data_IF_051336515260
#
_entry.id   IF_051336515260
#
_cell.length_a   1.000
_cell.length_b   1.000
_cell.length_c   1.000
_cell.angle_alpha   90.00
_cell.angle_beta   90.00
_cell.angle_gamma   90.00
#
_symmetry.space_group_name_H-M   'P 1'
#
loop_
_entity.id
_entity.type
_entity.pdbx_description
1 polymer ?
#
# COMPACT_ATOMS: atom_id res chain seq x y z
N UNK A 1 -14.49 13.17 -7.89
CA UNK A 1 -13.08 12.22 -8.04
C UNK A 1 -12.68 12.07 -9.54
N UNK A 2 -11.53 12.62 -9.63
CA UNK A 2 -10.68 12.08 -11.01
C UNK A 2 -11.03 10.75 -11.59
N UNK A 3 -11.08 10.39 -12.81
CA UNK A 3 -11.47 9.55 -13.26
C UNK A 3 -9.98 8.14 -12.97
N UNK A 4 -9.39 8.75 -12.81
CA UNK A 4 -7.94 7.97 -12.59
C UNK A 4 -7.22 7.51 -11.60
N UNK A 5 -8.13 8.36 -10.61
CA UNK A 5 -8.37 7.03 -8.94
C UNK A 5 -8.42 5.91 -8.75
N UNK A 6 -7.77 5.01 -8.23
CA UNK A 6 -7.92 3.39 -7.88
C UNK A 6 -8.86 3.29 -6.83
N UNK A 7 -9.82 2.67 -7.44
CA UNK A 7 -10.42 2.50 -5.85
C UNK A 7 -10.33 0.65 -5.74
N UNK A 8 -10.04 1.06 -4.02
CA UNK A 8 -10.10 -0.72 -3.58
C UNK A 8 -10.63 -0.59 -2.03
N UNK A 9 -11.33 -1.85 -2.04
CA UNK A 9 -12.43 -2.09 -0.77
C UNK A 9 -14.15 -1.87 -1.31
N UNK A 10 -14.92 -1.59 -0.78
CA UNK A 10 -16.39 -1.93 -1.41
C UNK A 10 -16.72 -1.78 -2.03
N UNK A 11 -16.68 -0.83 -2.69
CA UNK A 11 -17.04 0.55 -3.77
C UNK A 11 -16.07 -0.28 -4.96
N UNK A 12 -15.17 -0.84 -4.88
CA UNK A 12 -14.22 -1.05 -6.17
C UNK A 12 -13.43 -2.33 -6.48
N UNK A 13 -12.45 -2.20 -6.32
CA UNK A 13 -11.40 -3.52 -6.61
C UNK A 13 -11.56 -4.17 -4.52
N UNK A 14 -12.21 -5.48 -4.40
CA UNK A 14 -12.18 -6.08 -3.66
C UNK A 14 -11.05 -6.58 -3.06
N UNK A 15 -10.40 -6.14 -1.71
CA UNK A 15 -9.13 -6.37 -0.77
C UNK A 15 -8.52 -8.26 -1.75
N UNK A 16 -9.35 -8.92 -1.43
CA UNK A 16 -9.22 -10.22 -2.21
C UNK A 16 -8.86 -10.36 -3.32
N UNK A 17 -8.88 -9.41 -4.15
CA UNK A 17 -8.82 -9.25 -5.72
C UNK A 17 -7.35 -8.53 -5.46
N UNK A 18 -6.58 -7.72 -4.61
CA UNK A 18 -5.71 -6.75 -5.07
C UNK A 18 -4.35 -7.21 -5.52
N UNK A 19 -4.16 -8.79 -5.28
CA UNK A 19 -2.83 -9.16 -6.21
C UNK A 19 -3.25 -8.75 -8.01
N UNK A 20 -4.17 -9.05 -8.13
CA UNK A 20 -4.58 -8.52 -9.55
C UNK A 20 -3.34 -7.11 -10.21
N UNK A 21 -3.66 -6.29 -9.12
CA UNK A 21 -2.70 -5.01 -9.28
C UNK A 21 -1.39 -5.29 -9.78
N UNK A 22 -0.75 -6.72 -9.06
CA UNK A 22 1.08 -6.73 -9.60
C UNK A 22 1.46 -6.53 -10.69
N UNK A 23 2.07 -5.59 -11.32
CA UNK A 23 2.69 -5.73 -12.38
C UNK A 23 2.17 -4.62 -13.04
N UNK A 24 1.59 -3.83 -11.74
CA UNK A 24 0.39 -2.54 -12.84
C UNK A 24 1.08 -1.39 -11.65
N UNK A 25 0.90 0.25 -12.54
CA UNK A 25 1.24 1.12 -11.74
C UNK A 25 -0.08 2.01 -11.91
N UNK A 26 -0.47 2.90 -10.05
CA UNK A 26 -1.48 4.11 -10.31
C UNK A 26 -1.24 5.26 -10.09
N UNK A 27 -1.41 6.19 -10.23
CA UNK A 27 -1.63 7.29 -9.92
C UNK A 27 -1.88 8.03 -8.71
N UNK A 28 -2.77 7.21 -8.39
CA UNK A 28 -3.86 7.79 -7.10
C UNK A 28 -4.66 6.49 -6.74
N UNK A 29 -4.81 6.31 -5.39
CA UNK A 29 -5.49 5.27 -4.75
C UNK A 29 -6.07 5.78 -3.72
N UNK A 30 -7.81 5.49 -3.90
CA UNK A 30 -7.87 4.91 -2.92
C UNK A 30 -8.60 3.97 -1.92
N UNK A 31 -8.17 3.76 -0.67
CA UNK A 31 -8.10 2.59 0.09
C UNK A 31 -9.26 2.99 0.77
N UNK A 32 -10.15 1.98 1.14
CA UNK A 32 -11.52 2.44 1.95
C UNK A 32 -11.40 1.16 2.80
N UNK A 33 -11.10 1.42 3.84
CA UNK A 33 -10.57 0.72 5.30
C UNK A 33 -11.41 0.95 6.45
N UNK A 34 -12.75 1.99 6.20
CA UNK A 34 -13.95 2.22 7.00
C UNK A 34 -14.03 0.90 8.26
N UNK A 35 -14.51 -0.33 7.44
CA UNK A 35 -14.54 -1.36 8.16
C UNK A 35 -13.45 -2.50 8.78
N UNK A 36 -11.98 -1.85 8.82
CA UNK A 36 -10.78 -2.67 8.73
C UNK A 36 -9.98 -2.93 8.02
N UNK A 37 -8.39 -2.61 8.10
CA UNK A 37 -7.34 -2.65 7.24
C UNK A 37 -6.80 -3.73 7.04
N UNK A 38 -7.29 -4.46 5.53
CA UNK A 38 -6.83 -5.63 5.11
C UNK A 38 -5.00 -5.11 4.46
N UNK A 39 -4.25 -5.59 5.47
CA UNK A 39 -3.28 -5.66 5.09
C UNK A 39 -2.16 -6.02 3.85
N UNK A 40 -2.06 -6.99 3.52
CA UNK A 40 -2.00 -7.39 2.33
C UNK A 40 -2.46 -6.87 1.06
N UNK A 41 -3.70 -5.94 1.13
CA UNK A 41 -3.88 -5.41 0.04
C UNK A 41 -3.23 -3.66 0.11
N UNK A 42 -3.24 -3.64 1.23
CA UNK A 42 -2.71 -2.13 1.81
C UNK A 42 -1.25 -2.06 0.73
N UNK A 43 -0.36 -3.22 1.25
CA UNK A 43 0.81 -3.33 0.90
C UNK A 43 1.00 -3.52 -0.59
N UNK A 44 0.01 -4.15 -1.24
CA UNK A 44 -0.07 -4.12 -2.48
C UNK A 44 -0.20 -2.79 -3.16
N UNK A 45 -1.53 -2.03 -2.62
CA UNK A 45 -1.70 -1.00 -3.17
C UNK A 45 -0.27 0.11 -2.95
N UNK A 46 -0.16 0.36 -1.79
CA UNK A 46 1.93 1.07 -1.67
C UNK A 46 2.52 0.45 -2.71
N UNK A 47 2.69 -0.36 -2.74
CA UNK A 47 4.10 -1.27 -3.59
C UNK A 47 3.70 -1.04 -5.53
N UNK A 48 2.15 -0.52 -5.85
CA UNK A 48 2.09 0.04 -7.17
C UNK A 48 1.49 1.16 -7.18
N UNK A 49 1.52 2.20 -6.26
CA UNK A 49 1.95 3.88 -6.83
C UNK A 49 2.74 3.89 -6.84
N UNK A 50 2.86 5.06 -7.95
CA UNK A 50 3.93 5.93 -8.68
C UNK A 50 4.02 6.59 -7.74
N UNK A 51 5.54 6.72 -7.98
CA UNK A 51 6.46 8.23 -7.79
C UNK A 51 5.44 9.33 -7.66
N UNK A 52 5.57 9.99 -6.93
CA UNK A 52 4.67 11.58 -6.95
C UNK A 52 3.37 11.45 -6.72
N UNK A 53 2.50 10.16 -6.63
CA UNK A 53 1.47 9.49 -6.45
C UNK A 53 1.09 9.94 -5.44
N UNK A 54 -0.82 9.48 -4.80
CA UNK A 54 -1.55 9.73 -3.63
C UNK A 54 -2.04 8.49 -3.37
N UNK A 55 -1.69 7.85 -2.46
CA UNK A 55 -2.32 6.86 -1.61
C UNK A 55 -3.06 7.70 -0.34
N UNK A 56 -4.74 7.60 -0.42
CA UNK A 56 -5.59 8.17 0.38
C UNK A 56 -6.33 6.76 1.42
N UNK A 57 -5.93 6.58 2.67
CA UNK A 57 -6.88 5.74 3.01
C UNK A 57 -7.96 6.61 3.87
N UNK A 58 -8.93 5.70 3.27
CA UNK A 58 -10.65 6.18 4.12
C UNK A 58 -10.92 5.06 5.68
N UNK A 59 -10.89 5.94 6.71
CA UNK A 59 -11.00 5.24 7.56
C UNK A 59 -12.39 5.73 8.68
N UNK A 60 -13.10 5.49 9.62
CA UNK A 60 -14.09 5.30 9.78
C UNK A 60 -14.38 6.34 10.95
N UNK A 61 -13.91 6.10 12.12
CA UNK A 61 -13.72 7.30 13.02
C UNK A 61 -11.69 6.61 13.78
N UNK A 62 -11.02 8.26 13.39
CA UNK A 62 -10.06 7.79 13.58
C UNK A 62 -9.65 8.10 15.07
N UNK A 63 -10.33 8.92 16.23
CA UNK A 63 -10.59 8.75 17.67
C UNK A 63 -10.64 7.45 18.00
N UNK A 64 -10.95 6.85 17.87
CA UNK A 64 -11.70 5.73 18.12
C UNK A 64 -11.59 4.51 17.15
N UNK A 65 -10.92 4.46 16.18
CA UNK A 65 -10.25 3.28 15.87
C UNK A 65 -9.74 2.24 16.33
N UNK A 66 -8.92 2.16 17.51
CA UNK A 66 -8.20 1.39 18.13
C UNK A 66 -9.77 0.26 19.12
N UNK A 67 -10.70 0.48 19.08
CA UNK A 67 -11.80 0.16 19.22
C UNK A 67 -13.18 -1.26 18.67
N UNK A 68 -12.96 -0.13 17.20
CA UNK A 68 -13.20 -1.05 16.13
C UNK A 68 -12.95 -1.99 15.57
N UNK A 69 -14.38 -3.15 15.51
CA UNK A 69 -13.35 -4.50 15.03
C UNK A 69 -13.03 -4.24 13.97
N UNK A 70 -11.99 -5.03 13.68
CA UNK A 70 -11.52 -5.25 11.99
C UNK A 70 -11.98 -6.77 11.19
N UNK A 71 -12.74 -5.84 10.60
CA UNK A 71 -13.35 -7.13 9.50
C UNK A 71 -11.63 -7.67 8.55
N UNK A 72 -11.09 -7.39 8.74
CA UNK A 72 -9.88 -8.39 8.03
C UNK A 72 -9.16 -9.11 8.87
N UNK A 73 -9.39 -9.01 10.57
CA UNK A 73 -9.92 -9.61 11.52
C UNK A 73 -10.08 -11.65 11.46
N UNK A 74 -10.77 -11.69 10.48
CA UNK A 74 -11.67 -12.88 10.33
C UNK A 74 -11.13 -13.83 9.48
N UNK A 75 -9.96 -13.08 8.76
CA UNK A 75 -8.41 -14.05 8.03
C UNK A 75 -7.70 -14.72 8.64
N UNK A 76 -7.56 -14.47 10.09
CA UNK A 76 -6.67 -14.66 10.88
C UNK A 76 -6.57 -15.02 12.42
N UNK A 77 -7.91 -14.55 12.58
CA UNK A 77 -8.14 -14.34 14.10
C UNK A 77 -8.53 -15.63 14.54
N UNK A 78 -9.17 -16.42 13.97
CA UNK A 78 -9.81 -18.09 14.37
C UNK A 78 -10.57 -18.24 14.72
N UNK A 79 -11.60 -17.17 15.21
CA UNK A 79 -12.91 -16.62 15.38
C UNK A 79 -14.38 -16.65 14.38
N UNK A 80 -15.59 -16.79 15.36
CA UNK A 80 -16.84 -16.58 14.10
C UNK A 80 -16.65 -15.33 13.95
N UNK A 81 -16.06 -13.89 14.96
CA UNK A 81 -16.36 -12.87 14.85
C UNK A 81 -15.14 -11.52 14.25
N UNK A 82 -15.54 -10.34 13.99
CA UNK A 82 -14.25 -9.78 13.82
C UNK A 82 -13.79 -9.03 15.28
N UNK A 83 -12.62 -9.22 15.54
CA UNK A 83 -12.12 -8.64 16.56
C UNK A 83 -11.58 -7.15 16.80
N UNK A 84 -11.77 -6.40 17.90
CA UNK A 84 -10.62 -4.88 17.73
C UNK A 84 -9.11 -5.17 17.50
N UNK A 85 -8.59 -4.81 17.25
CA UNK A 85 -6.69 -4.67 16.76
C UNK A 85 -6.02 -3.31 17.28
N UNK A 86 -6.10 -3.22 18.61
CA UNK A 86 -5.97 -1.91 19.16
C UNK A 86 -3.98 -2.03 19.09
N UNK A 87 -3.29 -2.82 19.25
CA UNK A 87 -2.27 -2.77 19.72
C UNK A 87 -1.56 -2.03 17.80
N UNK A 88 -2.55 -3.12 16.98
CA UNK A 88 -2.07 -2.60 15.45
C UNK A 88 -2.60 -1.35 15.16
N UNK A 89 -3.58 -0.99 15.79
CA UNK A 89 -4.00 0.98 15.35
C UNK A 89 -3.24 1.45 16.10
N UNK A 90 -2.37 1.68 17.19
CA UNK A 90 -2.15 2.44 18.07
C UNK A 90 -0.32 2.20 17.57
N UNK A 91 -0.19 1.12 16.59
CA UNK A 91 1.17 1.54 15.99
C UNK A 91 0.96 2.28 14.57
N UNK A 92 -0.25 1.61 13.93
CA UNK A 92 -0.08 2.41 12.81
C UNK A 92 -0.73 4.22 13.40
N UNK A 93 -1.14 4.22 14.12
CA UNK A 93 -1.05 5.42 14.76
C UNK A 93 0.43 6.83 14.75
N UNK A 94 1.17 5.88 15.44
CA UNK A 94 2.67 6.28 16.01
C UNK A 94 3.02 6.35 14.52
N UNK A 95 3.30 5.45 13.37
CA UNK A 95 3.49 5.87 12.56
C UNK A 95 3.01 6.85 11.62
N UNK A 96 1.81 7.32 11.49
CA UNK A 96 0.94 8.44 10.88
C UNK A 96 1.77 9.93 11.39
N UNK A 97 1.94 9.80 12.87
CA UNK A 97 2.56 10.40 13.48
C UNK A 97 4.13 11.16 13.30
N UNK A 98 4.76 9.91 13.32
CA UNK A 98 5.88 10.11 13.45
C UNK A 98 6.72 10.39 11.66
N UNK A 99 5.79 10.06 10.60
CA UNK A 99 6.21 10.62 9.38
C UNK A 99 5.14 11.16 9.16
N UNK A 100 4.41 11.94 9.95
CA UNK A 100 4.04 13.47 9.31
C UNK A 100 2.95 12.83 8.00
N UNK A 101 1.86 12.08 8.26
CA UNK A 101 1.18 11.85 7.32
C UNK A 101 -0.14 12.71 7.79
N UNK A 102 -0.89 13.26 6.44
CA UNK A 102 -2.19 14.33 7.68
C UNK A 102 -3.12 13.20 7.31
N UNK A 103 -3.81 13.89 8.65
CA UNK A 103 -5.27 13.44 8.64
C UNK A 103 -6.13 14.58 8.57
N UNK A 104 -6.93 13.93 6.93
CA UNK A 104 -8.26 15.03 6.60
C UNK A 104 -9.30 14.12 6.92
N UNK A 105 -10.22 15.57 7.52
CA UNK A 105 -11.51 15.54 8.47
C UNK A 105 -12.41 15.65 7.70
N UNK A 106 -12.27 16.15 6.62
CA UNK A 106 -13.25 16.58 5.24
C UNK A 106 -13.18 15.86 4.05
N UNK A 107 -14.13 15.37 3.12
CA UNK A 107 -13.53 14.46 2.34
C UNK A 107 -13.05 15.78 0.93
N UNK A 108 -13.29 16.82 1.06
CA UNK A 108 -12.93 17.98 0.27
C UNK A 108 -11.88 18.53 0.20
N UNK A 109 -10.89 17.94 1.43
CA UNK A 109 -9.71 18.18 1.74
C UNK A 109 -8.55 17.28 1.11
N UNK A 110 -9.29 16.06 0.55
CA UNK A 110 -8.46 15.11 -0.38
C UNK A 110 -7.74 15.63 -1.49
N UNK A 111 -7.15 15.93 -1.83
CA UNK A 111 -6.52 16.22 -3.07
C UNK A 111 -5.19 15.09 -3.96
N UNK A 112 -5.69 15.14 -5.50
CA UNK A 112 -5.19 14.11 -6.15
C UNK A 112 -4.58 14.73 -7.18
N UNK A 113 -3.51 15.52 -6.98
CA UNK A 113 -2.61 16.21 -7.88
C UNK A 113 -2.05 15.57 -9.19
N UNK A 114 -2.05 16.30 -10.10
CA UNK A 114 -1.71 15.81 -11.32
C UNK A 114 -0.27 15.59 -11.45
N UNK A 115 -0.11 14.10 -11.63
CA UNK A 115 1.33 13.28 -11.37
C UNK A 115 2.19 13.89 -12.71
N UNK A 116 3.10 14.69 -12.24
CA UNK A 116 4.06 14.70 -13.50
C UNK A 116 5.65 14.05 -13.70
N UNK A 117 5.66 12.97 -13.84
CA UNK A 117 6.52 12.10 -13.66
C UNK A 117 7.37 11.64 -15.19
N UNK A 118 8.48 12.06 -15.40
CA UNK A 118 9.92 11.87 -16.61
C UNK A 118 10.05 10.51 -16.48
N UNK A 119 9.69 9.66 -17.48
CA UNK A 119 10.04 8.32 -17.49
C UNK A 119 11.57 8.15 -18.25
N UNK A 120 12.48 8.37 -17.41
CA UNK A 120 13.90 8.21 -17.55
C UNK A 120 13.84 6.81 -17.12
N UNK A 121 12.81 5.63 -17.90
CA UNK A 121 13.13 4.22 -17.50
C UNK A 121 14.40 3.44 -18.43
N UNK A 122 15.56 4.08 -17.47
CA UNK A 122 17.31 3.13 -17.71
C UNK A 122 16.67 1.86 -17.43
N UNK A 123 16.39 0.91 -18.44
CA UNK A 123 16.39 -0.32 -18.40
C UNK A 123 17.56 -1.11 -18.39
N UNK A 124 18.62 -0.41 -17.50
CA UNK A 124 20.04 -0.77 -17.07
C UNK A 124 19.93 -1.94 -15.54
N UNK A 125 20.31 -3.00 -15.12
CA UNK A 125 20.54 -2.92 -14.05
C UNK A 125 21.13 -2.17 -13.01
N UNK A 126 20.33 -1.75 -11.51
CA UNK A 126 20.85 -1.26 -10.35
C UNK A 126 22.55 -1.31 -10.43
N UNK A 127 23.15 -0.16 -9.67
CA UNK A 127 24.46 -0.57 -9.64
C UNK A 127 24.96 -1.99 -8.60
N UNK A 128 23.87 -1.70 -7.61
CA UNK A 128 23.89 -3.21 -6.65
C UNK A 128 23.53 -4.56 -7.32
N UNK A 129 22.41 -4.17 -8.65
CA UNK A 129 21.99 -5.10 -9.33
C UNK A 129 23.69 -5.88 -10.13
N UNK A 130 24.08 -4.81 -10.97
CA UNK A 130 24.77 -5.08 -11.45
C UNK A 130 26.05 -5.82 -10.92
N UNK A 131 26.32 -5.32 -9.89
CA UNK A 131 27.49 -6.10 -8.50
C UNK A 131 27.58 -7.89 -8.31
N UNK A 132 26.32 -7.39 -7.99
CA UNK A 132 25.34 -9.25 -7.93
C UNK A 132 25.66 -9.96 -9.22
N UNK A 133 25.23 -9.19 -10.52
CA UNK A 133 25.50 -10.08 -11.91
C UNK A 133 26.68 -10.49 -12.01
N UNK A 134 27.74 -9.23 -12.07
CA UNK A 134 29.14 -9.12 -12.01
C UNK A 134 29.67 -10.70 -10.60
N UNK A 135 29.11 -10.79 -9.43
CA UNK A 135 29.90 -11.70 -8.55
C UNK A 135 29.50 -13.26 -9.04
N UNK A 136 28.28 -13.05 -9.51
CA UNK A 136 27.60 -14.56 -10.53
C UNK A 136 28.16 -14.73 -11.34
N UNK A 137 28.50 -14.24 -11.90
CA UNK A 137 29.61 -14.66 -13.67
C UNK A 137 30.99 -14.60 -12.92
N UNK A 138 31.90 -13.85 -12.51
CA UNK A 138 32.64 -14.83 -11.45
C UNK A 138 32.63 -15.57 -11.22
N UNK A 139 32.27 -16.32 -10.28
CA UNK A 139 32.00 -17.14 -9.57
C UNK A 139 31.40 -18.66 -10.63
N UNK A 140 30.68 -18.25 -11.41
CA UNK A 140 30.63 -19.31 -12.43
C UNK A 140 31.90 -19.53 -13.36
N UNK A 141 33.14 -18.83 -13.23
CA UNK A 141 33.85 -19.11 -14.31
C UNK A 141 35.15 -19.89 -13.68
N UNK A 142 35.07 -20.09 -12.28
CA UNK A 142 36.10 -20.62 -11.46
C UNK A 142 35.28 -22.13 -11.58
N UNK A 143 34.37 -22.46 -11.29
CA UNK A 143 34.05 -23.85 -11.52
C UNK A 143 34.26 -25.07 -13.16
N UNK A 144 34.65 -24.32 -13.70
CA UNK A 144 35.30 -24.79 -15.16
C UNK A 144 36.87 -25.19 -14.95
N UNK A 145 36.42 -26.18 -14.40
CA UNK A 145 38.25 -26.74 -14.06
C UNK A 145 37.91 -28.48 -13.83
#
# INVERSE_FOLDING_TARGET
MPDHVLIIGESGIAFSKATNLLGQEFEHILFDARNGIHLEALAIAAGTLKMGGTLCLVLSDWENLSQQPDQDSLRWNGNQSAIATPNFIDHFKQCIERYHFPILREESAVEFPAVFYSNEHHKNATLAQQQIIETILQASRIFIF
#
